data_IF_255984772477
#
_entry.id   IF_255984772477
#
_cell.length_a   1.000
_cell.length_b   1.000
_cell.length_c   1.000
_cell.angle_alpha   90.00
_cell.angle_beta   90.00
_cell.angle_gamma   90.00
#
_symmetry.space_group_name_H-M   'P 1'
#
loop_
_entity.id
_entity.type
_entity.pdbx_description
1 polymer ?
#
# COMPACT_ATOMS: atom_id res chain seq x y z
N UNK A 1 7.32 37.72 -21.94
CA UNK A 1 6.36 36.15 -22.05
C UNK A 1 7.05 34.96 -22.40
N UNK A 2 7.48 35.08 -23.79
CA UNK A 2 8.39 33.82 -24.34
C UNK A 2 9.57 33.45 -23.73
N UNK A 3 10.45 34.44 -23.30
CA UNK A 3 11.39 34.34 -22.05
C UNK A 3 11.24 33.94 -21.12
N UNK A 4 10.23 34.14 -20.20
CA UNK A 4 9.75 33.90 -18.95
C UNK A 4 9.99 32.77 -18.74
N UNK A 5 8.78 31.74 -20.07
CA UNK A 5 8.32 30.52 -20.10
C UNK A 5 9.52 29.38 -20.28
N UNK A 6 10.50 30.12 -21.68
CA UNK A 6 11.94 29.59 -21.43
C UNK A 6 12.78 29.37 -20.31
N UNK A 7 12.83 30.15 -19.54
CA UNK A 7 13.17 30.29 -18.13
C UNK A 7 12.29 29.19 -17.07
N UNK A 8 10.93 29.17 -16.62
CA UNK A 8 10.25 28.19 -16.58
C UNK A 8 10.41 26.89 -16.44
N UNK A 9 10.46 26.68 -18.22
CA UNK A 9 10.75 25.22 -18.66
C UNK A 9 12.04 24.78 -18.32
N UNK A 10 13.34 25.48 -18.49
CA UNK A 10 14.31 25.27 -18.01
C UNK A 10 14.21 24.78 -16.55
N UNK A 11 13.97 25.37 -15.72
CA UNK A 11 14.06 24.93 -14.13
C UNK A 11 12.94 24.10 -13.62
N UNK A 12 11.74 23.94 -14.68
CA UNK A 12 11.24 22.38 -14.46
C UNK A 12 11.74 20.96 -14.82
N UNK A 13 12.54 21.48 -15.71
CA UNK A 13 13.68 19.90 -16.13
C UNK A 13 15.18 20.08 -15.25
N UNK A 14 15.38 21.05 -14.04
CA UNK A 14 16.31 20.63 -13.51
C UNK A 14 15.71 19.25 -12.12
N UNK A 15 15.63 17.93 -12.94
CA UNK A 15 15.78 17.04 -11.92
C UNK A 15 16.69 16.95 -10.67
N UNK A 16 17.03 18.05 -10.24
CA UNK A 16 18.21 17.85 -9.38
C UNK A 16 18.04 18.17 -7.80
N UNK A 17 17.39 17.60 -7.03
CA UNK A 17 17.35 17.66 -5.64
C UNK A 17 18.43 17.97 -4.66
N UNK A 18 19.16 18.66 -5.11
CA UNK A 18 19.93 19.14 -4.42
C UNK A 18 20.38 20.69 -4.84
N UNK A 19 20.17 21.92 -4.13
CA UNK A 19 21.06 22.76 -3.92
C UNK A 19 21.10 23.67 -4.95
N UNK A 20 19.87 23.94 -5.49
CA UNK A 20 20.23 25.59 -6.18
C UNK A 20 19.66 26.72 -5.25
N UNK A 21 20.52 27.65 -5.36
CA UNK A 21 20.65 28.43 -4.20
C UNK A 21 19.00 29.26 -4.03
N UNK A 22 18.81 29.17 -2.50
CA UNK A 22 17.85 29.74 -1.58
C UNK A 22 17.32 31.28 -2.06
N UNK A 23 18.14 31.86 -2.87
CA UNK A 23 17.91 33.24 -3.20
C UNK A 23 17.68 33.34 -4.65
N UNK A 24 18.17 32.85 -5.33
CA UNK A 24 17.70 32.80 -6.77
C UNK A 24 16.07 32.07 -6.87
N UNK A 25 15.98 30.99 -6.61
CA UNK A 25 14.72 30.61 -6.29
C UNK A 25 13.56 31.45 -5.72
N UNK A 26 13.92 32.03 -4.61
CA UNK A 26 13.26 33.35 -3.67
C UNK A 26 12.87 34.50 -4.66
N UNK A 27 13.88 35.58 -5.78
CA UNK A 27 13.92 36.20 -6.42
C UNK A 27 12.90 35.98 -7.52
N UNK A 28 13.10 34.23 -8.28
CA UNK A 28 12.66 34.18 -9.31
C UNK A 28 10.76 34.06 -9.01
N UNK A 29 10.43 33.53 -7.52
CA UNK A 29 8.73 33.26 -7.19
C UNK A 29 8.83 34.38 -6.47
N UNK A 30 9.64 35.15 -5.98
CA UNK A 30 8.80 36.59 -5.92
C UNK A 30 8.26 37.59 -7.13
N UNK A 31 9.55 37.63 -7.85
CA UNK A 31 9.10 38.62 -9.00
C UNK A 31 8.19 37.77 -10.01
N UNK A 32 8.18 36.41 -10.13
CA UNK A 32 7.02 35.97 -11.18
C UNK A 32 5.59 35.88 -11.03
N UNK A 33 5.44 35.91 -9.56
CA UNK A 33 3.76 35.36 -9.30
C UNK A 33 3.22 36.44 -8.37
N UNK A 34 3.97 37.36 -7.85
CA UNK A 34 3.73 38.41 -6.98
C UNK A 34 2.69 39.44 -7.52
N UNK A 35 3.36 40.62 -8.89
CA UNK A 35 3.01 41.40 -9.90
C UNK A 35 1.98 41.02 -11.13
N UNK A 36 2.32 39.75 -11.23
CA UNK A 36 1.08 39.22 -12.75
C UNK A 36 -0.36 39.53 -12.14
N UNK A 37 -1.10 39.96 -13.04
CA UNK A 37 -2.56 39.33 -13.50
C UNK A 37 -2.88 38.26 -13.04
N UNK A 38 -4.15 37.86 -12.44
CA UNK A 38 -4.56 36.15 -12.03
C UNK A 38 -4.86 35.98 -13.38
N UNK A 39 -5.31 36.21 -14.41
CA UNK A 39 -5.16 36.16 -15.45
C UNK A 39 -3.99 35.15 -16.13
N UNK A 40 -2.71 36.20 -16.20
CA UNK A 40 -2.20 35.75 -16.65
C UNK A 40 -1.24 34.29 -16.23
N UNK A 41 -1.22 34.49 -14.51
CA UNK A 41 -0.76 33.60 -14.19
C UNK A 41 -1.14 32.63 -14.13
N UNK A 42 -2.91 31.77 -14.46
CA UNK A 42 -3.58 31.06 -14.98
C UNK A 42 -2.70 30.49 -16.18
N UNK A 43 -2.85 31.45 -17.55
CA UNK A 43 -2.09 30.96 -18.50
C UNK A 43 -0.84 30.72 -18.54
N UNK A 44 0.17 30.85 -17.78
CA UNK A 44 1.35 30.66 -17.34
C UNK A 44 1.66 28.92 -17.40
N UNK A 45 0.56 29.14 -16.13
CA UNK A 45 0.06 27.49 -15.61
C UNK A 45 -0.25 26.06 -16.36
N UNK A 46 -1.39 26.67 -17.45
CA UNK A 46 -1.67 25.75 -17.89
C UNK A 46 -1.14 25.76 -19.50
N UNK A 47 -0.09 26.45 -19.65
CA UNK A 47 1.45 26.50 -20.67
C UNK A 47 2.22 25.55 -19.71
N UNK A 48 2.75 25.22 -18.82
CA UNK A 48 2.90 24.74 -17.65
C UNK A 48 2.84 23.16 -17.44
N UNK A 49 1.12 23.27 -17.13
CA UNK A 49 0.73 21.95 -17.19
C UNK A 49 1.24 21.12 -19.07
N UNK A 50 0.51 21.91 -19.94
CA UNK A 50 0.80 21.08 -20.95
C UNK A 50 2.58 20.53 -21.69
N UNK A 51 3.24 21.33 -20.99
CA UNK A 51 4.33 21.11 -21.21
C UNK A 51 4.71 19.72 -20.15
N UNK A 52 4.19 19.87 -19.20
CA UNK A 52 4.59 18.62 -18.34
C UNK A 52 3.68 17.19 -18.78
N UNK A 53 2.59 17.48 -19.35
CA UNK A 53 2.34 16.60 -20.30
C UNK A 53 2.72 16.03 -21.07
N UNK A 54 3.52 16.98 -22.34
CA UNK A 54 3.97 16.44 -23.26
C UNK A 54 5.10 15.78 -22.95
N UNK A 55 6.11 15.66 -21.73
CA UNK A 55 7.00 15.49 -21.85
C UNK A 55 7.04 14.46 -21.35
N UNK A 56 5.81 13.98 -20.62
CA UNK A 56 5.31 12.53 -19.83
C UNK A 56 4.20 11.89 -20.50
N UNK A 57 4.09 12.20 -22.14
CA UNK A 57 3.15 11.37 -22.56
C UNK A 57 2.62 9.86 -22.49
N UNK A 58 3.96 9.22 -21.92
CA UNK A 58 4.21 7.69 -22.04
C UNK A 58 3.91 7.49 -20.78
N UNK A 59 3.98 7.80 -19.50
CA UNK A 59 4.62 8.12 -17.99
C UNK A 59 3.43 9.43 -17.61
N UNK A 60 1.95 9.01 -17.53
CA UNK A 60 1.25 9.91 -16.92
C UNK A 60 0.93 10.24 -15.27
N UNK A 61 1.73 9.33 -14.48
CA UNK A 61 1.97 9.32 -12.64
C UNK A 61 3.01 10.09 -12.95
N UNK A 62 3.77 10.21 -13.82
CA UNK A 62 5.61 10.97 -14.00
C UNK A 62 5.19 12.15 -13.86
N UNK A 63 3.76 12.78 -15.10
CA UNK A 63 3.26 13.92 -15.28
C UNK A 63 2.58 14.36 -14.13
N UNK A 64 1.66 13.55 -12.91
CA UNK A 64 0.53 13.90 -12.22
C UNK A 64 2.36 14.31 -11.18
N UNK A 65 2.88 13.74 -11.05
CA UNK A 65 4.20 13.81 -9.55
C UNK A 65 4.66 15.22 -9.99
N UNK A 66 5.03 15.31 -10.88
CA UNK A 66 5.84 16.55 -11.24
C UNK A 66 4.68 17.59 -11.10
N UNK A 67 3.54 17.75 -11.73
CA UNK A 67 2.18 18.64 -11.70
C UNK A 67 1.88 18.75 -9.98
N UNK A 68 1.98 17.44 -9.20
CA UNK A 68 1.64 17.99 -7.91
C UNK A 68 2.87 18.67 -6.92
N UNK A 69 4.48 18.35 -7.38
CA UNK A 69 5.24 19.38 -6.77
C UNK A 69 5.27 21.02 -6.78
N UNK A 70 4.90 20.45 -8.59
CA UNK A 70 4.49 22.08 -9.25
C UNK A 70 4.09 22.62 -8.10
N UNK A 71 2.60 22.55 -7.86
CA UNK A 71 1.30 23.19 -7.03
C UNK A 71 1.81 23.22 -5.57
N UNK A 72 2.47 21.98 -5.21
CA UNK A 72 2.86 23.01 -3.73
C UNK A 72 3.71 23.33 -3.51
N UNK A 73 5.00 23.54 -4.60
CA UNK A 73 6.16 25.07 -4.95
C UNK A 73 5.06 25.89 -4.47
N UNK A 74 3.94 26.69 -5.22
CA UNK A 74 3.59 27.63 -5.84
C UNK A 74 2.95 27.96 -4.72
N UNK A 75 2.30 27.14 -4.18
CA UNK A 75 1.16 26.90 -2.79
C UNK A 75 1.92 27.51 -1.68
N UNK A 76 3.33 27.56 -1.16
CA UNK A 76 3.87 28.05 -0.30
C UNK A 76 4.62 29.10 0.21
N UNK A 77 4.22 29.93 -1.60
CA UNK A 77 5.74 31.37 -2.22
C UNK A 77 4.32 32.09 -2.07
N UNK A 78 3.21 32.22 -3.11
CA UNK A 78 2.06 32.54 -3.04
C UNK A 78 0.66 32.54 -1.95
N UNK A 79 0.13 33.30 -1.22
CA UNK A 79 -1.02 33.12 -0.68
C UNK A 79 -2.59 33.25 -1.38
N UNK A 80 -2.13 34.58 -2.45
CA UNK A 80 -3.05 34.85 -3.47
C UNK A 80 -3.22 33.90 -4.33
N UNK A 81 -2.72 32.78 -4.64
CA UNK A 81 -2.52 31.67 -5.59
C UNK A 81 -3.59 30.42 -4.94
N UNK A 82 -3.79 30.54 -3.70
CA UNK A 82 -4.56 29.81 -2.86
C UNK A 82 -6.30 30.05 -3.81
N UNK A 83 -6.19 31.16 -3.77
CA UNK A 83 -7.98 31.75 -4.48
C UNK A 83 -8.08 31.13 -5.77
N UNK A 84 -6.72 30.80 -6.35
CA UNK A 84 -6.79 30.06 -8.22
C UNK A 84 -6.66 28.55 -7.69
N UNK A 85 -6.76 28.73 -6.82
CA UNK A 85 -6.00 26.52 -6.49
C UNK A 85 -7.25 25.77 -7.00
N UNK A 86 -8.65 26.14 -6.96
CA UNK A 86 -9.95 25.40 -7.28
C UNK A 86 -9.69 25.35 -9.11
N UNK A 87 -9.82 26.59 -9.60
CA UNK A 87 -9.92 26.69 -11.42
C UNK A 87 -8.18 25.71 -11.75
N UNK A 88 -7.65 25.26 -11.20
CA UNK A 88 -6.42 25.16 -11.63
C UNK A 88 -6.61 23.82 -11.30
N UNK A 89 -7.03 23.08 -10.20
CA UNK A 89 -7.59 21.82 -10.03
C UNK A 89 -8.61 21.29 -11.23
N UNK A 90 -9.22 22.32 -11.57
CA UNK A 90 -10.34 22.00 -12.33
C UNK A 90 -9.72 21.43 -13.45
N UNK A 91 -8.88 22.58 -14.03
CA UNK A 91 -8.32 22.81 -15.32
C UNK A 91 -7.58 21.38 -15.40
N UNK A 92 -6.71 21.04 -14.61
CA UNK A 92 -5.65 19.93 -14.70
C UNK A 92 -6.29 18.39 -14.63
N UNK A 93 -7.38 18.25 -13.77
CA UNK A 93 -8.45 17.17 -13.79
C UNK A 93 -8.88 17.09 -14.97
N UNK A 94 -9.26 18.14 -15.71
CA UNK A 94 -10.19 18.03 -17.08
C UNK A 94 -9.54 17.44 -18.40
N UNK A 95 -7.79 17.65 -18.50
CA UNK A 95 -6.68 17.78 -19.31
C UNK A 95 -6.69 16.07 -19.06
N UNK A 96 -6.37 15.53 -17.79
CA UNK A 96 -5.34 14.63 -17.60
C UNK A 96 -6.79 13.49 -17.95
N UNK A 97 -7.84 13.41 -17.60
CA UNK A 97 -9.15 12.65 -17.43
C UNK A 97 -10.34 12.99 -17.64
N UNK A 98 -10.54 13.71 -18.80
CA UNK A 98 -11.77 14.07 -19.60
C UNK A 98 -13.25 13.71 -19.05
N UNK A 99 -12.98 12.39 -19.19
CA UNK A 99 -14.15 11.06 -18.20
C UNK A 99 -14.41 11.49 -17.17
N UNK A 100 -13.45 10.81 -16.24
CA UNK A 100 -13.43 11.03 -15.00
C UNK A 100 -13.29 12.20 -14.30
N UNK A 101 -12.51 13.29 -14.83
CA UNK A 101 -13.34 14.66 -13.75
C UNK A 101 -14.74 14.92 -13.90
N UNK A 102 -15.77 14.89 -14.35
CA UNK A 102 -16.74 15.03 -14.72
C UNK A 102 -18.09 14.21 -13.99
N UNK A 103 -17.18 12.87 -13.00
CA UNK A 103 -17.90 11.96 -12.00
C UNK A 103 -18.02 12.69 -10.43
N UNK A 104 -19.55 13.07 -10.38
CA UNK A 104 -20.33 13.10 -8.87
C UNK A 104 -19.39 12.29 -8.12
N UNK A 105 -19.52 12.37 -6.62
CA UNK A 105 -19.13 11.44 -5.56
C UNK A 105 -19.91 10.29 -5.69
N UNK A 106 -21.00 9.97 -5.85
CA UNK A 106 -22.08 8.94 -6.07
C UNK A 106 -21.33 7.79 -7.24
N UNK A 107 -21.50 8.67 -8.36
CA UNK A 107 -20.73 7.76 -9.77
C UNK A 107 -19.66 7.43 -9.69
N UNK A 108 -18.50 8.01 -9.08
CA UNK A 108 -16.98 8.00 -8.84
C UNK A 108 -17.21 6.36 -7.81
N UNK A 109 -18.11 6.25 -6.85
CA UNK A 109 -17.95 5.12 -5.94
C UNK A 109 -18.53 3.78 -6.55
N UNK A 110 -19.53 4.26 -7.98
CA UNK A 110 -19.68 2.89 -8.68
C UNK A 110 -19.02 2.78 -9.34
N UNK A 111 -18.22 3.80 -10.20
CA UNK A 111 -17.09 3.17 -11.33
C UNK A 111 -15.57 2.60 -10.79
N UNK A 112 -15.75 3.10 -9.71
CA UNK A 112 -14.65 2.14 -8.35
C UNK A 112 -14.96 0.88 -8.40
N UNK A 113 -15.94 0.51 -7.73
CA UNK A 113 -16.68 -0.69 -7.57
C UNK A 113 -16.91 -1.72 -8.57
N UNK A 114 -17.05 -1.04 -9.96
CA UNK A 114 -17.30 -1.48 -11.34
C UNK A 114 -15.56 -1.80 -11.71
N UNK A 115 -14.80 -0.99 -11.43
CA UNK A 115 -13.48 -1.45 -11.73
C UNK A 115 -13.20 -3.13 -10.72
N UNK A 116 -13.07 -2.54 -9.66
CA UNK A 116 -12.61 -3.52 -8.80
C UNK A 116 -13.74 -5.12 -8.70
N UNK A 117 -14.76 -5.17 -9.60
CA UNK A 117 -15.69 -6.55 -9.64
C UNK A 117 -14.96 -6.82 -10.63
N UNK A 118 -13.79 -6.24 -11.88
CA UNK A 118 -13.95 -6.91 -12.95
C UNK A 118 -12.77 -7.51 -12.84
N UNK A 119 -12.09 -8.27 -13.59
CA UNK A 119 -10.51 -9.05 -13.74
C UNK A 119 -9.44 -8.11 -14.02
N UNK A 120 -8.72 -8.17 -13.01
CA UNK A 120 -7.61 -7.08 -12.98
C UNK A 120 -6.93 -6.75 -14.24
N UNK A 121 -7.32 -6.06 -14.92
CA UNK A 121 -6.05 -5.50 -16.19
C UNK A 121 -4.85 -4.40 -15.34
N UNK A 122 -4.31 -3.93 -16.40
CA UNK A 122 -3.11 -3.24 -16.15
C UNK A 122 -3.66 -1.79 -16.69
N UNK A 123 -5.15 -1.68 -17.52
CA UNK A 123 -6.14 -0.41 -17.64
C UNK A 123 -7.07 -0.11 -16.54
N UNK A 124 -7.71 -1.12 -15.91
CA UNK A 124 -8.64 -0.96 -14.60
C UNK A 124 -7.48 -0.39 -13.63
N UNK A 125 -6.89 -0.70 -13.30
CA UNK A 125 -5.85 -0.29 -12.18
C UNK A 125 -5.12 1.39 -12.71
N UNK A 126 -4.79 1.40 -13.83
CA UNK A 126 -4.61 3.09 -14.40
C UNK A 126 -5.99 3.46 -14.02
N UNK A 127 -6.74 3.33 -14.70
CA UNK A 127 -8.30 3.80 -14.48
C UNK A 127 -8.74 4.32 -12.62
N UNK A 128 -8.58 3.29 -11.93
CA UNK A 128 -8.70 3.35 -10.30
C UNK A 128 -7.73 4.33 -10.13
N UNK A 129 -6.46 4.58 -10.09
CA UNK A 129 -5.24 5.10 -9.83
C UNK A 129 -5.30 6.67 -10.24
N UNK A 130 -6.22 7.09 -11.26
CA UNK A 130 -7.07 7.88 -11.94
C UNK A 130 -7.79 8.51 -11.55
N UNK A 131 -8.75 7.45 -10.76
CA UNK A 131 -10.06 7.91 -10.19
C UNK A 131 -9.94 8.50 -8.72
N UNK A 132 -8.90 8.02 -7.96
CA UNK A 132 -8.48 8.18 -6.43
C UNK A 132 -7.69 9.64 -6.64
N UNK A 133 -6.32 10.03 -7.44
CA UNK A 133 -5.95 10.74 -7.75
C UNK A 133 -6.51 12.35 -7.92
N UNK A 134 -7.26 12.34 -8.68
CA UNK A 134 -8.15 13.24 -9.46
C UNK A 134 -9.27 13.66 -8.18
N UNK A 135 -9.30 13.22 -7.50
CA UNK A 135 -10.64 12.99 -6.49
C UNK A 135 -10.18 13.10 -4.64
N UNK A 136 -9.06 14.34 -4.36
CA UNK A 136 -8.30 14.07 -2.87
C UNK A 136 -9.56 14.00 -1.73
N UNK A 137 -10.79 14.90 -1.76
CA UNK A 137 -11.42 14.01 -1.27
C UNK A 137 -12.00 12.79 -1.18
N UNK A 138 -11.56 11.74 -1.75
CA UNK A 138 -11.81 10.58 -1.49
C UNK A 138 -11.39 10.21 0.06
N UNK A 139 -12.65 9.50 0.54
CA UNK A 139 -12.76 9.28 1.55
C UNK A 139 -12.44 8.39 2.18
N UNK A 140 -11.93 8.16 3.52
CA UNK A 140 -10.45 6.71 4.37
C UNK A 140 -11.20 5.60 3.87
N UNK A 141 -12.02 5.25 4.08
CA UNK A 141 -13.04 4.55 3.40
C UNK A 141 -12.86 3.55 2.14
N UNK A 142 -13.30 4.66 1.61
CA UNK A 142 -12.56 3.93 -0.18
C UNK A 142 -10.71 3.59 -0.80
N UNK A 143 -10.34 4.45 0.37
CA UNK A 143 -8.60 4.44 0.20
C UNK A 143 -8.38 2.79 1.10
N UNK A 144 -9.01 2.67 2.25
CA UNK A 144 -9.23 1.17 2.95
C UNK A 144 -9.15 0.26 1.69
N UNK A 145 -10.66 0.52 0.79
CA UNK A 145 -11.06 -0.69 0.11
C UNK A 145 -10.05 -0.50 -0.74
N UNK A 146 -9.53 0.04 -1.29
CA UNK A 146 -8.70 0.19 -2.20
C UNK A 146 -7.67 -0.55 -2.11
N UNK A 147 -6.88 -0.65 -0.82
CA UNK A 147 -5.68 -1.63 -0.35
C UNK A 147 -6.48 -2.67 -0.11
N UNK A 148 -7.39 -3.07 0.39
CA UNK A 148 -7.68 -4.29 0.57
C UNK A 148 -8.03 -4.82 -0.92
N UNK A 149 -8.34 -4.98 -2.16
CA UNK A 149 -8.53 -4.87 -3.68
C UNK A 149 -7.11 -5.14 -3.96
N UNK A 150 -6.30 -4.04 -3.84
CA UNK A 150 -4.88 -3.91 -4.22
C UNK A 150 -4.29 -5.67 -3.98
N UNK A 151 -4.43 -6.09 -2.42
CA UNK A 151 -3.78 -7.02 -1.98
C UNK A 151 -4.18 -7.92 -2.45
N UNK A 152 -5.06 -8.55 -3.19
CA UNK A 152 -5.94 -9.25 -3.55
C UNK A 152 -5.72 -9.69 -5.63
N UNK A 153 -4.88 -8.66 -5.93
CA UNK A 153 -4.38 -8.35 -7.35
C UNK A 153 -3.67 -9.01 -7.79
N UNK A 154 -2.62 -9.53 -7.15
CA UNK A 154 -0.98 -9.91 -7.21
C UNK A 154 -0.41 -9.06 -7.55
N UNK A 155 -0.69 -7.66 -8.12
CA UNK A 155 0.10 -6.52 -8.09
C UNK A 155 0.79 -5.39 -7.21
N UNK A 156 2.37 -6.14 -7.10
CA UNK A 156 3.00 -5.13 -6.22
C UNK A 156 3.25 -3.49 -6.42
N UNK A 157 2.88 -3.05 -7.72
CA UNK A 157 2.82 -1.67 -8.57
C UNK A 157 1.91 -0.70 -7.91
N UNK A 158 0.49 -1.84 -8.03
CA UNK A 158 -0.49 -1.19 -7.49
C UNK A 158 -0.45 -1.64 -6.08
N UNK A 159 0.15 -2.28 -5.14
CA UNK A 159 -0.32 -1.90 -3.97
C UNK A 159 0.82 -0.64 -3.31
N UNK A 160 1.84 -0.81 -3.95
CA UNK A 160 3.12 0.31 -3.68
C UNK A 160 2.64 1.87 -4.06
N UNK A 161 1.77 1.86 -5.00
CA UNK A 161 1.12 2.99 -5.50
C UNK A 161 -0.22 3.40 -4.00
N UNK A 162 -1.05 2.30 -4.15
CA UNK A 162 -2.37 2.65 -2.92
C UNK A 162 -1.51 3.41 -1.28
N UNK A 163 -0.51 2.44 -1.30
CA UNK A 163 -0.22 2.51 -0.12
C UNK A 163 0.58 4.04 0.26
N UNK A 164 0.78 4.74 -0.86
CA UNK A 164 1.57 5.98 -0.63
C UNK A 164 -0.04 7.20 -0.43
N UNK A 165 -1.12 6.49 -0.82
CA UNK A 165 -2.37 6.93 -0.52
C UNK A 165 -2.80 7.15 1.09
N UNK A 166 -1.45 6.76 1.99
CA UNK A 166 -2.18 6.76 3.49
C UNK A 166 -2.93 6.18 3.94
N UNK A 167 -3.66 4.70 3.03
CA UNK A 167 -4.68 3.72 3.21
C UNK A 167 -4.48 3.95 4.95
N UNK A 168 -5.79 3.36 6.30
CA UNK A 168 -5.43 2.68 6.98
C UNK A 168 -4.78 1.26 6.66
N UNK A 169 -3.51 0.78 6.98
CA UNK A 169 -3.01 -0.97 6.87
C UNK A 169 -3.44 -1.74 7.61
N UNK A 170 -4.51 -1.44 8.73
CA UNK A 170 -5.11 -2.55 9.81
C UNK A 170 -6.63 -2.19 9.30
N UNK A 171 -6.92 -1.68 8.11
CA UNK A 171 -8.48 -1.68 7.79
C UNK A 171 -8.81 -2.93 7.31
N UNK A 172 -10.12 -3.41 6.94
CA UNK A 172 -10.25 -4.87 6.96
C UNK A 172 -12.05 -4.88 5.89
N UNK A 173 -11.92 -6.28 5.58
CA UNK A 173 -13.06 -6.37 5.02
C UNK A 173 -14.22 -6.67 5.60
N UNK A 174 -15.50 -7.00 4.90
CA UNK A 174 -16.40 -7.66 5.58
C UNK A 174 -16.33 -8.88 6.26
N UNK A 175 -14.90 -9.75 6.41
CA UNK A 175 -14.82 -11.14 7.09
C UNK A 175 -13.83 -10.50 7.81
N UNK A 176 -13.64 -9.43 8.59
CA UNK A 176 -12.64 -9.23 8.67
C UNK A 176 -10.95 -9.47 8.66
N UNK A 177 -10.61 -9.50 7.48
CA UNK A 177 -10.01 -10.10 7.08
C UNK A 177 -8.58 -8.77 6.75
N UNK A 178 -7.40 -8.56 7.00
CA UNK A 178 -6.76 -7.79 7.12
C UNK A 178 -5.72 -7.55 5.21
N UNK A 179 -5.50 -6.39 5.41
CA UNK A 179 -4.33 -6.23 3.82
C UNK A 179 -3.41 -7.45 3.87
N UNK A 180 -2.87 -7.67 5.07
CA UNK A 180 -1.39 -8.68 5.52
C UNK A 180 -2.12 -9.80 4.98
N UNK A 181 -3.44 -10.40 5.61
CA UNK A 181 -4.05 -11.75 5.21
C UNK A 181 -4.10 -12.11 3.70
N UNK A 182 -5.06 -11.00 3.29
CA UNK A 182 -5.47 -11.29 1.79
C UNK A 182 -3.97 -10.95 1.13
N UNK A 183 -2.65 -10.35 1.59
CA UNK A 183 -1.23 -10.71 0.61
C UNK A 183 -0.90 -11.68 0.78
N UNK A 184 -1.07 -12.63 1.82
CA UNK A 184 -0.69 -14.28 2.24
C UNK A 184 -1.53 -14.82 1.38
N UNK A 185 -2.76 -14.35 1.49
CA UNK A 185 -3.66 -15.21 0.59
C UNK A 185 -3.19 -15.24 -1.25
N UNK A 186 -2.66 -14.19 -1.73
CA UNK A 186 -2.01 -14.37 -3.12
C UNK A 186 -0.97 -15.15 -2.77
N UNK A 187 -0.51 -15.60 -1.70
CA UNK A 187 1.02 -16.32 -1.87
C UNK A 187 2.68 -15.50 -2.69
N UNK A 188 2.32 -14.07 -2.50
CA UNK A 188 3.28 -13.66 -3.06
C UNK A 188 3.97 -13.24 -2.09
N UNK A 189 5.69 -13.27 -2.27
CA UNK A 189 6.17 -12.65 -0.35
C UNK A 189 6.15 -11.37 -0.51
N UNK A 190 6.53 -10.77 -1.90
CA UNK A 190 7.13 -9.31 -1.88
C UNK A 190 5.64 -8.23 -1.69
N UNK A 191 4.79 -8.61 -2.15
CA UNK A 191 3.19 -7.99 -1.99
C UNK A 191 3.69 -8.14 0.17
N UNK A 192 3.38 -9.43 0.74
CA UNK A 192 3.90 -9.81 2.15
C UNK A 192 4.55 -8.33 2.53
N UNK A 193 5.58 -8.54 2.26
CA UNK A 193 7.38 -7.76 2.25
C UNK A 193 6.89 -6.66 2.44
N UNK A 194 6.31 -5.70 1.38
CA UNK A 194 5.80 -4.65 1.24
C UNK A 194 4.65 -3.77 2.31
N UNK A 195 3.93 -4.72 2.81
CA UNK A 195 2.51 -4.45 3.55
C UNK A 195 3.47 -4.38 5.09
N UNK A 196 4.14 -5.53 4.99
CA UNK A 196 4.83 -5.94 6.51
C UNK A 196 6.05 -4.42 6.79
N UNK A 197 6.28 -3.56 6.03
CA UNK A 197 7.76 -2.50 5.49
C UNK A 197 6.73 -1.35 5.95
N UNK A 198 5.26 -1.53 6.37
CA UNK A 198 4.05 -0.43 6.83
C UNK A 198 3.65 -0.81 7.99
N UNK A 199 4.29 -1.13 8.85
CA UNK A 199 4.70 -1.79 10.29
C UNK A 199 2.53 -2.34 10.70
N UNK A 200 2.06 -2.82 10.17
CA UNK A 200 0.20 -3.76 10.28
C UNK A 200 0.39 -4.27 11.38
N UNK A 201 -0.66 -4.14 11.86
CA UNK A 201 -1.10 -4.67 13.54
C UNK A 201 -0.83 -6.57 13.03
N UNK A 202 0.13 -7.64 13.51
CA UNK A 202 0.36 -8.62 12.84
C UNK A 202 -0.73 -9.90 13.20
N UNK A 203 -1.03 -9.39 14.65
CA UNK A 203 -1.79 -10.60 15.45
C UNK A 203 -3.49 -10.00 15.20
N UNK A 204 -3.96 -9.22 14.14
CA UNK A 204 -5.35 -8.78 14.27
C UNK A 204 -6.17 -10.19 13.78
N UNK A 205 -7.04 -9.88 14.10
CA UNK A 205 -7.75 -11.32 13.88
C UNK A 205 -9.25 -11.73 12.62
N UNK A 206 -9.32 -12.09 11.91
CA UNK A 206 -10.66 -12.58 11.06
C UNK A 206 -11.50 -12.71 11.60
N UNK A 207 -13.01 -13.10 10.66
CA UNK A 207 -13.96 -13.40 12.05
C UNK A 207 -13.95 -14.86 12.43
N UNK A 208 -12.65 -15.52 11.90
CA UNK A 208 -12.96 -17.00 12.56
C UNK A 208 -11.38 -17.04 13.76
N UNK A 209 -11.42 -15.61 14.43
CA UNK A 209 -10.06 -15.36 14.81
C UNK A 209 -8.59 -16.03 14.04
N UNK A 210 -8.68 -16.23 13.07
CA UNK A 210 -7.51 -16.88 12.43
C UNK A 210 -6.45 -15.55 12.68
N UNK A 211 -5.21 -15.38 12.76
CA UNK A 211 -4.14 -14.54 12.35
C UNK A 211 -3.35 -14.47 10.85
N UNK A 212 -2.65 -13.77 10.11
CA UNK A 212 -2.12 -13.33 9.52
C UNK A 212 -1.36 -14.73 9.57
N UNK A 213 -0.43 -14.94 10.43
CA UNK A 213 0.44 -16.26 10.83
C UNK A 213 -0.26 -17.57 10.64
N UNK A 214 -1.42 -17.93 11.08
CA UNK A 214 -2.41 -18.78 10.85
C UNK A 214 -2.29 -19.17 9.20
N UNK A 215 -2.55 -18.27 8.43
CA UNK A 215 -2.90 -18.22 7.31
C UNK A 215 -1.82 -19.02 6.35
N UNK A 216 -0.18 -18.05 6.76
CA UNK A 216 0.62 -17.96 6.40
C UNK A 216 1.13 -19.63 6.91
N UNK A 217 0.90 -20.20 7.59
CA UNK A 217 0.95 -21.81 8.00
C UNK A 217 -0.04 -22.49 7.02
N UNK A 218 -1.14 -22.33 7.11
CA UNK A 218 -2.00 -23.26 5.76
C UNK A 218 -1.49 -23.24 4.61
N UNK A 219 -0.70 -21.95 4.00
CA UNK A 219 -0.81 -21.90 2.49
C UNK A 219 1.12 -23.03 2.37
N UNK A 220 1.61 -22.91 3.50
CA UNK A 220 2.98 -24.22 3.51
C UNK A 220 4.04 -22.69 3.52
N UNK A 221 4.04 -22.00 2.73
CA UNK A 221 5.29 -21.26 2.41
C UNK A 221 5.85 -20.51 3.70
N UNK A 222 7.24 -21.54 3.57
CA UNK A 222 8.28 -21.15 4.97
C UNK A 222 8.58 -20.04 4.68
N UNK A 223 9.04 -19.03 3.64
CA UNK A 223 9.54 -18.12 3.78
C UNK A 223 8.50 -16.48 4.10
N UNK A 224 7.26 -16.92 3.83
CA UNK A 224 6.42 -15.71 4.48
C UNK A 224 6.23 -16.18 6.06
N UNK A 225 6.03 -17.22 6.60
CA UNK A 225 5.99 -17.72 8.31
C UNK A 225 6.97 -17.17 8.43
N UNK A 226 8.22 -17.35 7.84
CA UNK A 226 9.75 -16.84 8.70
C UNK A 226 9.88 -15.06 8.62
N UNK A 227 8.98 -14.36 8.02
CA UNK A 227 8.91 -13.07 7.74
C UNK A 227 7.88 -12.34 8.67
N UNK A 228 6.87 -12.95 9.19
CA UNK A 228 5.62 -13.06 9.50
C UNK A 228 6.55 -13.44 11.41
N UNK A 229 7.02 -14.19 11.68
CA UNK A 229 7.56 -14.67 12.87
C UNK A 229 8.90 -13.85 13.15
N UNK A 230 9.62 -13.07 11.80
CA UNK A 230 11.01 -11.96 12.69
C UNK A 230 9.73 -11.13 13.01
N UNK A 231 8.66 -10.62 12.68
CA UNK A 231 7.67 -9.40 13.25
C UNK A 231 7.22 -9.90 14.44
N UNK A 232 7.75 -10.51 15.41
CA UNK A 232 7.33 -10.80 16.30
C UNK A 232 5.45 -10.68 16.71
N UNK A 233 5.33 -11.83 15.69
CA UNK A 233 3.73 -12.30 15.75
C UNK A 233 3.49 -13.00 17.25
N UNK A 234 2.25 -12.67 17.30
CA UNK A 234 2.16 -13.54 18.87
C UNK A 234 1.15 -15.06 18.36
N UNK A 235 2.74 -15.71 18.91
CA UNK A 235 2.08 -17.36 18.04
C UNK A 235 1.23 -18.25 18.89
N UNK A 236 0.64 -17.86 20.44
CA UNK A 236 -0.16 -18.03 21.40
C UNK A 236 -1.26 -18.05 20.69
N UNK A 237 -1.46 -17.39 20.00
CA UNK A 237 -3.08 -16.57 19.54
C UNK A 237 -4.13 -18.01 19.18
N UNK A 238 -5.22 -18.31 19.38
CA UNK A 238 -5.93 -18.96 19.21
C UNK A 238 -6.72 -18.87 17.66
N UNK A 239 -7.56 -19.64 17.15
CA UNK A 239 -8.70 -19.37 16.31
C UNK A 239 -9.81 -19.95 17.26
N UNK A 240 -11.02 -19.54 16.76
CA UNK A 240 -12.13 -20.13 17.63
C UNK A 240 -12.34 -21.70 17.39
N UNK A 241 -11.38 -22.42 17.10
CA UNK A 241 -11.27 -24.01 17.53
C UNK A 241 -10.41 -24.59 18.29
N UNK A 242 -9.84 -23.16 19.01
CA UNK A 242 -8.70 -23.40 19.79
C UNK A 242 -7.37 -24.16 19.21
N UNK A 243 -7.06 -23.72 17.79
CA UNK A 243 -6.04 -24.18 17.07
C UNK A 243 -5.45 -22.77 17.25
N UNK A 244 -4.30 -22.79 17.69
CA UNK A 244 -3.27 -21.74 17.21
C UNK A 244 -2.38 -22.03 16.39
N UNK A 245 -1.13 -21.09 15.40
CA UNK A 245 -0.40 -21.30 14.11
C UNK A 245 0.66 -22.17 14.03
N UNK A 246 1.20 -23.04 15.50
CA UNK A 246 1.93 -24.01 15.31
C UNK A 246 1.31 -25.10 15.28
N UNK A 247 0.27 -25.33 16.30
CA UNK A 247 -0.45 -26.61 15.84
C UNK A 247 -1.37 -26.98 14.65
N UNK A 248 -1.26 -25.83 13.81
CA UNK A 248 -2.13 -25.62 12.75
C UNK A 248 -1.43 -26.59 11.56
N UNK A 249 0.33 -26.02 11.95
CA UNK A 249 1.35 -26.49 11.22
C UNK A 249 1.59 -28.31 11.64
N UNK A 250 1.14 -28.69 12.89
CA UNK A 250 1.75 -29.99 13.39
C UNK A 250 0.69 -30.99 12.68
N UNK A 251 -0.98 -29.79 12.99
CA UNK A 251 -2.21 -31.12 12.19
C UNK A 251 -1.86 -31.15 10.42
N UNK A 252 -1.28 -30.07 10.04
CA UNK A 252 -1.12 -30.08 8.31
C UNK A 252 -0.02 -30.95 8.06
N UNK A 253 0.76 -31.42 9.16
CA UNK A 253 2.14 -32.12 8.73
C UNK A 253 3.14 -31.54 8.45
N UNK A 254 3.24 -30.14 8.04
CA UNK A 254 4.11 -29.02 7.60
C UNK A 254 5.98 -29.19 8.69
N UNK A 255 6.25 -30.04 8.25
CA UNK A 255 7.64 -30.50 9.21
C UNK A 255 8.43 -29.27 9.24
N UNK A 256 8.82 -28.57 8.19
CA UNK A 256 9.72 -27.39 7.83
C UNK A 256 9.30 -26.54 8.97
N UNK A 257 7.98 -25.95 8.87
CA UNK A 257 7.50 -24.93 9.50
C UNK A 257 7.39 -25.45 11.17
N UNK A 258 7.15 -26.84 11.63
CA UNK A 258 7.54 -27.25 12.93
C UNK A 258 8.49 -26.77 12.88
N UNK A 259 9.84 -27.49 12.34
CA UNK A 259 11.23 -26.66 13.15
C UNK A 259 11.26 -25.33 13.26
N UNK A 260 10.86 -24.88 12.27
CA UNK A 260 10.88 -23.22 12.27
C UNK A 260 10.21 -22.76 13.45
N UNK A 261 9.01 -23.16 13.86
CA UNK A 261 8.25 -22.90 15.41
C UNK A 261 9.04 -23.29 16.71
N UNK A 262 9.78 -24.65 16.35
CA UNK A 262 10.50 -25.00 17.26
C UNK A 262 11.87 -24.52 18.08
N UNK A 263 12.62 -23.72 16.99
CA UNK A 263 13.79 -23.53 17.28
C UNK A 263 13.37 -21.70 18.00
N UNK A 264 12.06 -21.17 17.74
CA UNK A 264 11.96 -19.81 18.04
C UNK A 264 11.21 -18.91 18.94
N UNK A 265 10.87 -20.29 20.01
CA UNK A 265 9.56 -19.97 20.71
C UNK A 265 9.28 -21.33 21.89
N UNK A 266 8.93 -20.57 23.17
CA UNK A 266 8.51 -21.03 24.45
C UNK A 266 6.82 -21.75 23.87
N UNK A 267 6.53 -22.62 23.40
CA UNK A 267 5.28 -23.18 23.01
C UNK A 267 4.74 -24.20 24.20
N UNK A 268 3.00 -24.28 23.75
CA UNK A 268 2.57 -25.13 24.48
C UNK A 268 2.62 -26.74 23.53
N UNK A 269 3.66 -27.41 23.92
CA UNK A 269 3.96 -28.88 23.32
C UNK A 269 2.86 -29.85 23.36
N UNK A 270 2.32 -29.91 24.70
CA UNK A 270 1.45 -31.31 25.04
C UNK A 270 -0.14 -31.37 24.06
N UNK A 271 -0.45 -30.08 23.54
CA UNK A 271 -1.82 -29.65 22.84
C UNK A 271 -1.40 -29.79 21.49
N UNK A 272 0.01 -28.98 20.68
CA UNK A 272 -0.06 -29.84 19.82
C UNK A 272 0.70 -31.04 19.73
N UNK A 273 0.92 -31.87 20.15
CA UNK A 273 1.33 -33.17 20.23
C UNK A 273 -0.02 -33.71 20.12
N UNK A 274 -1.10 -33.51 20.79
CA UNK A 274 -2.62 -34.51 21.18
C UNK A 274 -3.09 -34.07 19.66
N UNK A 275 -3.30 -33.06 18.89
CA UNK A 275 -3.38 -32.50 17.59
C UNK A 275 -3.07 -32.98 16.66
N UNK A 276 -1.46 -33.19 16.75
CA UNK A 276 -0.95 -34.35 15.47
C UNK A 276 -1.14 -35.81 15.27
N UNK A 277 -1.43 -36.06 16.73
CA UNK A 277 -1.27 -37.35 16.77
C UNK A 277 -2.81 -38.01 16.56
N UNK A 278 -3.79 -36.87 16.78
CA UNK A 278 -5.51 -37.58 16.04
C UNK A 278 -5.11 -37.30 14.50
N UNK A 279 -4.31 -36.23 13.96
CA UNK A 279 -4.41 -36.23 12.46
C UNK A 279 -3.83 -37.45 12.36
N UNK A 280 -2.98 -38.21 12.75
CA UNK A 280 -2.12 -38.93 12.22
C UNK A 280 -0.75 -38.83 11.78
N UNK A 281 -0.14 -37.66 11.99
CA UNK A 281 0.88 -37.19 11.97
C UNK A 281 2.72 -37.23 12.94
N UNK A 282 2.66 -38.98 12.73
CA UNK A 282 3.60 -39.32 14.00
C UNK A 282 4.70 -38.79 13.22
N UNK A 283 5.56 -38.61 12.16
CA UNK A 283 6.52 -37.89 12.42
C UNK A 283 6.90 -36.75 13.35
N UNK A 284 5.66 -35.66 13.23
CA UNK A 284 5.47 -34.54 13.66
C UNK A 284 5.93 -34.90 15.45
N UNK A 285 4.71 -35.95 15.66
CA UNK A 285 4.84 -36.68 17.63
C UNK A 285 5.97 -37.08 17.60
N UNK A 286 6.92 -37.03 16.95
CA UNK A 286 8.11 -37.71 17.25
C UNK A 286 8.71 -36.48 17.26
N UNK A 287 9.43 -35.64 16.31
CA UNK A 287 9.92 -34.25 16.13
C UNK A 287 9.68 -33.54 18.06
N UNK A 288 8.08 -33.42 18.64
CA UNK A 288 7.80 -32.95 19.32
C UNK A 288 7.87 -33.50 20.67
N UNK A 289 8.00 -34.77 20.76
CA UNK A 289 8.90 -35.94 21.91
C UNK A 289 10.21 -36.00 21.89
N UNK A 290 11.07 -35.39 21.23
CA UNK A 290 12.46 -35.46 21.04
C UNK A 290 12.58 -33.56 22.08
N UNK A 291 12.20 -32.67 21.57
CA UNK A 291 11.89 -31.66 22.05
C UNK A 291 11.71 -31.42 23.23
N UNK A 292 10.51 -32.49 23.99
CA UNK A 292 10.49 -32.26 25.20
C UNK A 292 10.95 -33.21 25.72
N UNK A 293 11.62 -33.81 25.31
CA UNK A 293 12.68 -34.75 25.97
C UNK A 293 14.38 -33.72 26.53
N UNK A 294 14.52 -33.15 25.10
CA UNK A 294 15.82 -31.97 25.44
C UNK A 294 15.43 -31.03 26.44
N UNK A 295 14.33 -30.89 26.35
CA UNK A 295 14.20 -29.26 27.11
C UNK A 295 14.00 -29.81 28.88
N UNK A 296 13.46 -31.24 29.15
CA UNK A 296 13.76 -31.68 30.44
C UNK A 296 15.19 -32.41 30.86
N UNK A 297 16.43 -32.66 30.38
CA UNK A 297 17.45 -32.86 30.07
C UNK A 297 18.22 -31.62 30.65
N UNK A 298 17.79 -30.18 29.80
CA UNK A 298 18.45 -28.83 30.56
C UNK A 298 18.09 -28.93 31.55
N UNK A 299 17.06 -29.06 32.33
CA UNK A 299 16.39 -28.84 33.41
C UNK A 299 17.40 -29.71 34.86
N UNK A 300 17.82 -30.56 34.57
CA UNK A 300 17.82 -31.43 35.78
C UNK A 300 19.58 -31.72 35.51
#
# INVERSE_FOLDING_TARGET
MKSLLKLLNILLRSNNSKIVSNNENKVLNQVLLYNLPDKTKIDIFKQTIDIILEDNKENIFQAFYQISIFFKRIFLINQNFRQLAPEIIKYSKNLIAPEESQLDTIKLDKELKKILRTKYTKENALKFSRIIMLNPEVNQKTKNQALIWSCTSNDLNLVQFVLKLHPNIDCTNKNKQTPLILAIESDNPSIVQEIINHKPNINLKDKNNNTALMYAVSKGNEHIVSLIINEKADTNIENKFGINAFILACIEGRENIVKLFLNNLNMEYNKARQFAQKAGNYPIVKMIDKEIQESINYLN
#
